data_IF_651305795843
#
_entry.id   IF_651305795843
#
_cell.length_a   1.000
_cell.length_b   1.000
_cell.length_c   1.000
_cell.angle_alpha   90.00
_cell.angle_beta   90.00
_cell.angle_gamma   90.00
#
_symmetry.space_group_name_H-M   'P 1'
#
loop_
_entity.id
_entity.type
_entity.pdbx_description
1 polymer ?
#
# COMPACT_ATOMS: atom_id res chain seq x y z
N UNK A 1 -15.00 -1.02 18.83
CA UNK A 1 -16.00 -0.40 17.59
C UNK A 1 -16.17 1.37 18.75
N UNK A 2 -16.17 2.50 17.90
CA UNK A 2 -16.69 3.43 18.74
C UNK A 2 -17.55 3.78 18.66
N UNK A 3 -18.96 3.77 19.87
CA UNK A 3 -20.19 3.91 19.73
C UNK A 3 -20.92 5.27 19.14
N UNK A 4 -20.28 5.85 19.95
CA UNK A 4 -20.43 7.44 19.49
C UNK A 4 -20.39 7.38 17.48
N UNK A 5 -19.11 7.10 16.97
CA UNK A 5 -19.40 7.10 15.18
C UNK A 5 -20.42 6.57 14.85
N UNK A 6 -20.60 5.37 15.26
CA UNK A 6 -21.64 4.63 14.83
C UNK A 6 -23.04 5.27 14.77
N UNK A 7 -23.49 5.96 15.81
CA UNK A 7 -25.05 6.91 16.11
C UNK A 7 -24.66 7.91 15.47
N UNK A 8 -23.62 8.77 15.15
CA UNK A 8 -23.77 9.39 14.19
C UNK A 8 -23.80 9.45 12.56
N UNK A 9 -23.21 8.11 12.45
CA UNK A 9 -23.75 7.72 11.09
C UNK A 9 -25.39 7.38 10.74
N UNK A 10 -25.74 6.89 12.02
CA UNK A 10 -27.02 6.62 11.60
C UNK A 10 -28.40 7.82 11.87
N UNK A 11 -27.92 8.74 12.32
CA UNK A 11 -28.65 10.21 12.15
C UNK A 11 -29.10 10.66 10.81
N UNK A 12 -28.67 10.06 9.73
CA UNK A 12 -29.00 10.68 8.58
C UNK A 12 -28.93 9.58 7.55
N UNK A 13 -29.18 9.56 6.26
CA UNK A 13 -29.34 8.40 5.33
C UNK A 13 -28.34 8.82 4.31
N UNK A 14 -27.31 9.65 4.31
CA UNK A 14 -26.20 10.03 3.68
C UNK A 14 -25.69 9.09 3.06
N UNK A 15 -25.16 8.41 1.61
CA UNK A 15 -23.90 7.70 1.21
C UNK A 15 -22.86 7.73 2.32
N UNK A 16 -22.44 6.64 2.72
CA UNK A 16 -20.95 6.42 3.62
C UNK A 16 -19.58 6.08 2.41
N UNK A 17 -18.92 6.70 2.50
CA UNK A 17 -17.36 6.36 1.81
C UNK A 17 -16.53 6.04 3.04
N UNK A 18 -15.91 5.02 3.09
CA UNK A 18 -15.12 4.27 3.48
C UNK A 18 -13.62 4.07 2.98
N UNK A 19 -12.67 4.41 3.12
CA UNK A 19 -11.06 4.12 2.62
C UNK A 19 -10.69 3.69 3.58
N UNK A 20 -10.28 2.20 2.69
CA UNK A 20 -9.71 1.07 3.09
C UNK A 20 -10.71 -0.01 3.92
N UNK A 21 -10.04 -1.31 3.83
CA UNK A 21 -10.47 -2.46 4.61
C UNK A 21 -10.66 -1.99 6.01
N UNK A 22 -10.14 -1.38 6.52
CA UNK A 22 -9.82 -1.47 7.90
C UNK A 22 -10.99 -0.48 8.42
N UNK A 23 -11.70 0.03 7.82
CA UNK A 23 -12.70 1.29 8.60
C UNK A 23 -14.30 0.28 8.17
N UNK A 24 -13.90 -0.64 7.80
CA UNK A 24 -15.21 -2.03 7.28
C UNK A 24 -15.98 -2.54 8.29
N UNK A 25 -15.70 -2.26 10.03
CA UNK A 25 -15.94 -2.77 10.81
C UNK A 25 -17.50 -3.26 11.10
N UNK A 26 -18.42 -2.21 11.01
CA UNK A 26 -19.94 -1.42 11.12
C UNK A 26 -20.85 -2.18 9.99
N UNK A 27 -19.59 -2.13 8.71
CA UNK A 27 -20.23 -2.74 7.50
C UNK A 27 -20.21 -4.21 7.61
N UNK A 28 -19.15 -4.77 8.15
CA UNK A 28 -19.09 -6.69 8.30
C UNK A 28 -19.98 -6.99 9.45
N UNK A 29 -20.09 -5.71 10.30
CA UNK A 29 -21.20 -6.54 11.46
C UNK A 29 -22.49 -5.79 11.20
N UNK A 30 -22.90 -5.72 10.30
CA UNK A 30 -24.28 -5.56 9.75
C UNK A 30 -24.80 -4.01 10.59
N UNK A 31 -23.88 -3.22 11.26
CA UNK A 31 -24.52 -2.43 11.89
C UNK A 31 -24.67 -0.66 11.09
N UNK A 32 -24.38 -1.02 9.39
CA UNK A 32 -24.37 -0.04 8.56
C UNK A 32 -25.43 -0.59 7.47
N UNK A 33 -26.38 -0.43 6.85
CA UNK A 33 -27.01 -0.82 5.76
C UNK A 33 -25.84 -0.81 4.24
N UNK A 34 -26.24 -1.78 3.57
CA UNK A 34 -25.24 -2.22 2.97
C UNK A 34 -25.42 -1.34 1.34
N UNK A 35 -26.51 -0.93 1.30
CA UNK A 35 -26.74 -0.15 0.00
C UNK A 35 -26.39 1.82 0.24
N UNK A 36 -25.89 1.92 1.20
CA UNK A 36 -25.41 3.25 2.18
C UNK A 36 -24.17 3.30 1.72
N UNK A 37 -23.17 1.95 1.97
CA UNK A 37 -21.53 1.62 2.03
C UNK A 37 -21.09 1.60 0.93
N UNK A 38 -19.94 2.49 0.66
CA UNK A 38 -19.27 2.40 -0.55
C UNK A 38 -17.55 2.43 0.20
N UNK A 39 -16.65 1.44 -0.48
CA UNK A 39 -15.73 1.12 0.24
C UNK A 39 -14.86 0.95 -1.02
N UNK A 40 -13.50 1.80 -0.66
CA UNK A 40 -12.44 2.11 -1.36
C UNK A 40 -11.36 1.44 -1.33
N UNK A 41 -10.97 0.28 -2.03
CA UNK A 41 -10.32 -0.66 -1.16
C UNK A 41 -8.61 -0.47 -1.87
N UNK A 42 -7.71 -0.10 -1.42
CA UNK A 42 -6.17 0.37 -1.42
C UNK A 42 -5.23 -0.87 -1.85
N UNK A 43 -5.11 -1.83 -1.01
CA UNK A 43 -4.87 -2.99 -1.27
C UNK A 43 -5.53 -4.04 -1.09
N UNK A 44 -4.97 -5.55 -1.50
CA UNK A 44 -6.00 -7.09 -1.12
C UNK A 44 -4.92 -7.36 0.31
N UNK A 45 -5.32 -7.56 1.35
CA UNK A 45 -4.77 -7.23 2.41
C UNK A 45 -4.54 -8.41 3.02
N UNK A 46 -4.94 -9.20 2.76
CA UNK A 46 -4.71 -10.77 2.77
C UNK A 46 -3.15 -11.01 1.65
N UNK A 47 -3.08 -10.93 1.03
CA UNK A 47 -2.03 -11.08 -0.21
C UNK A 47 -0.38 -10.01 0.42
N UNK A 48 -0.88 -8.99 0.72
CA UNK A 48 0.21 -8.30 1.36
C UNK A 48 0.68 -8.66 2.89
N UNK A 49 -0.35 -9.40 3.42
CA UNK A 49 0.61 -10.00 4.32
C UNK A 49 1.06 -11.58 4.30
N UNK A 50 0.37 -12.00 3.24
CA UNK A 50 1.47 -13.06 2.58
C UNK A 50 2.78 -13.32 2.31
N UNK A 51 2.74 -11.81 1.65
CA UNK A 51 4.24 -11.50 1.18
C UNK A 51 4.83 -11.10 2.56
N UNK A 52 4.33 -10.07 3.29
CA UNK A 52 5.18 -10.22 4.35
C UNK A 52 5.62 -11.80 5.17
N UNK A 53 5.01 -12.36 4.71
CA UNK A 53 5.13 -13.60 5.58
C UNK A 53 6.46 -14.59 4.60
N UNK A 54 6.52 -14.22 3.54
CA UNK A 54 7.04 -14.76 2.66
C UNK A 54 8.27 -14.21 2.78
N UNK A 55 8.39 -13.29 3.04
CA UNK A 55 9.82 -12.13 2.57
C UNK A 55 10.49 -11.58 4.13
N UNK A 56 9.69 -12.18 5.11
CA UNK A 56 10.05 -11.66 6.41
C UNK A 56 11.16 -13.18 6.67
N UNK A 57 12.54 -12.45 7.18
CA UNK A 57 13.42 -13.40 8.23
C UNK A 57 12.93 -13.76 9.52
N UNK A 58 12.32 -12.95 10.02
CA UNK A 58 11.98 -13.04 11.88
C UNK A 58 11.38 -14.44 11.74
N UNK A 59 11.41 -15.09 12.61
CA UNK A 59 10.40 -16.57 12.90
C UNK A 59 9.04 -16.46 13.55
N UNK A 60 8.95 -15.15 14.68
CA UNK A 60 7.75 -14.60 15.78
C UNK A 60 7.23 -13.91 14.22
N UNK A 61 7.52 -13.00 13.31
CA UNK A 61 7.00 -12.25 12.26
C UNK A 61 6.36 -13.18 10.90
N UNK A 62 7.11 -13.91 10.93
CA UNK A 62 6.71 -15.27 9.88
C UNK A 62 4.58 -16.00 10.63
N UNK A 63 5.45 -16.58 11.86
CA UNK A 63 4.04 -16.72 12.53
C UNK A 63 2.64 -15.44 12.24
N UNK A 64 3.00 -14.37 12.72
CA UNK A 64 1.56 -13.40 12.64
C UNK A 64 1.30 -13.10 11.63
N UNK A 65 2.86 -13.10 10.44
CA UNK A 65 1.69 -12.69 9.23
C UNK A 65 1.35 -13.77 8.16
N UNK A 66 1.59 -15.16 8.57
CA UNK A 66 1.03 -15.93 8.25
C UNK A 66 -0.75 -16.10 8.66
N UNK A 67 -0.75 -16.03 10.04
CA UNK A 67 -1.78 -16.13 10.92
C UNK A 67 -2.87 -14.26 9.90
N UNK A 68 -2.49 -13.35 10.47
CA UNK A 68 -3.01 -12.61 9.70
C UNK A 68 -3.96 -12.69 8.03
N UNK A 69 -3.09 -13.22 7.31
CA UNK A 69 -3.28 -13.31 6.26
C UNK A 69 -4.15 -14.00 5.88
N UNK A 70 -4.59 -15.24 6.65
CA UNK A 70 -5.37 -15.83 6.83
C UNK A 70 -6.94 -14.95 7.27
N UNK A 71 -6.59 -14.80 8.91
CA UNK A 71 -7.80 -13.86 9.29
C UNK A 71 -8.34 -12.65 8.42
N UNK A 72 -7.43 -12.01 7.67
CA UNK A 72 -7.56 -11.00 6.78
C UNK A 72 -8.34 -11.54 5.19
N UNK A 73 -7.97 -12.96 4.86
CA UNK A 73 -8.75 -13.38 3.44
C UNK A 73 -9.91 -13.81 4.08
N UNK A 74 -10.00 -14.00 5.26
CA UNK A 74 -11.85 -14.67 5.99
C UNK A 74 -12.89 -13.21 5.90
N UNK A 75 -12.20 -12.02 6.46
CA UNK A 75 -12.67 -11.12 6.81
C UNK A 75 -13.04 -10.58 5.33
N UNK A 76 -11.87 -10.37 4.38
CA UNK A 76 -12.52 -9.95 3.34
C UNK A 76 -13.32 -10.39 2.17
N UNK A 77 -13.29 -11.82 2.16
CA UNK A 77 -14.42 -12.83 1.71
C UNK A 77 -16.06 -12.54 2.36
N UNK A 78 -16.03 -12.21 3.46
CA UNK A 78 -16.81 -11.97 4.29
C UNK A 78 -17.89 -10.91 4.18
N UNK A 79 -16.68 -9.81 3.38
CA UNK A 79 -17.72 -8.11 3.10
C UNK A 79 -18.30 -8.44 1.64
N UNK A 80 -18.06 -9.56 0.64
CA UNK A 80 -18.26 -8.91 -0.48
C UNK A 80 -19.87 -9.17 -1.17
N UNK A 81 -20.59 -9.20 -0.46
CA UNK A 81 -22.44 -8.74 -0.64
C UNK A 81 -22.72 -7.06 0.70
N UNK A 82 -21.89 -6.96 1.11
CA UNK A 82 -22.04 -5.99 2.82
C UNK A 82 -21.78 -4.48 1.76
N UNK A 83 -21.63 -4.28 0.76
CA UNK A 83 -21.11 -2.73 0.08
C UNK A 83 -21.05 -2.40 -1.20
N UNK A 84 -21.01 -1.62 -1.63
CA UNK A 84 -20.62 -1.51 -3.22
C UNK A 84 -18.67 -1.44 -2.94
N UNK A 85 -18.19 -1.83 -3.53
CA UNK A 85 -16.61 -1.73 -3.65
C UNK A 85 -15.81 -0.70 -4.76
N UNK A 86 -15.20 -0.65 -4.76
CA UNK A 86 -13.65 0.13 -5.90
C UNK A 86 -12.46 0.03 -5.50
N UNK A 87 -11.56 -0.69 -6.04
CA UNK A 87 -10.15 -1.13 -5.94
C UNK A 87 -9.85 0.18 -6.72
N UNK A 88 -7.97 0.68 -6.66
CA UNK A 88 -7.25 1.29 -6.72
C UNK A 88 -6.41 0.67 -8.27
N UNK A 89 -6.26 -0.86 -8.41
CA UNK A 89 -5.86 -1.04 -9.32
C UNK A 89 -6.95 -2.15 -9.95
N UNK A 90 -6.83 -2.81 -11.39
CA UNK A 90 -7.96 -3.61 -11.96
C UNK A 90 -7.47 -4.84 -11.88
N UNK A 91 -6.20 -5.30 -11.25
CA UNK A 91 -5.28 -6.12 -11.00
C UNK A 91 -6.35 -6.60 -9.20
N UNK A 92 -6.24 -5.75 -8.92
CA UNK A 92 -6.95 -5.78 -7.39
C UNK A 92 -8.46 -6.52 -7.52
N UNK A 93 -8.96 -5.89 -8.37
CA UNK A 93 -10.26 -5.81 -8.66
C UNK A 93 -10.95 -7.23 -9.20
N UNK A 94 -9.67 -7.89 -10.09
CA UNK A 94 -9.87 -9.38 -10.60
C UNK A 94 -9.93 -10.48 -9.31
N UNK A 95 -8.89 -10.14 -8.60
CA UNK A 95 -8.38 -10.60 -7.17
C UNK A 95 -10.01 -10.67 -6.38
N UNK A 96 -10.56 -9.50 -6.50
CA UNK A 96 -12.02 -9.68 -5.14
C UNK A 96 -12.94 -10.43 -5.99
N UNK A 97 -12.94 -10.24 -7.27
CA UNK A 97 -14.66 -10.68 -8.08
C UNK A 97 -13.77 -12.09 -8.25
N UNK A 98 -12.91 -12.62 -8.44
CA UNK A 98 -12.18 -14.12 -8.86
C UNK A 98 -12.45 -15.26 -7.77
N UNK A 99 -11.30 -14.50 -6.63
CA UNK A 99 -11.49 -15.38 -5.53
C UNK A 99 -12.28 -14.93 -4.08
N UNK A 100 -12.70 -13.73 -3.89
CA UNK A 100 -13.33 -13.30 -3.10
C UNK A 100 -14.78 -13.37 -3.04
N UNK A 101 -15.15 -13.11 -4.39
CA UNK A 101 -16.49 -13.39 -4.56
C UNK A 101 -17.48 -12.33 -4.60
N UNK A 102 -16.68 -11.29 -4.81
CA UNK A 102 -17.26 -9.64 -4.95
C UNK A 102 -17.66 -9.81 -6.29
N UNK A 103 -19.35 -9.64 -6.44
CA UNK A 103 -20.38 -9.27 -7.31
C UNK A 103 -20.39 -7.60 -7.68
N UNK A 104 -20.61 -6.85 -6.74
CA UNK A 104 -20.14 -5.61 -7.12
C UNK A 104 -19.36 -4.80 -6.71
N UNK A 105 -17.92 -4.85 -7.34
CA UNK A 105 -16.54 -4.43 -7.38
C UNK A 105 -15.67 -3.54 -8.61
N UNK A 106 -15.73 -2.38 -8.78
CA UNK A 106 -15.43 -1.66 -9.96
C UNK A 106 -14.04 -1.40 -9.65
N UNK A 107 -13.39 -0.68 -10.64
CA UNK A 107 -12.22 -0.16 -10.90
C UNK A 107 -12.31 1.18 -11.01
N UNK A 108 -11.75 2.08 -9.91
CA UNK A 108 -11.90 3.35 -9.42
C UNK A 108 -10.26 3.68 -9.45
N UNK A 109 -9.86 4.51 -10.26
CA UNK A 109 -8.31 4.70 -10.08
C UNK A 109 -7.69 5.89 -9.11
N UNK A 110 -6.88 6.05 -9.05
CA UNK A 110 -6.26 7.31 -8.66
C UNK A 110 -6.53 8.28 -9.43
N UNK A 111 -7.49 9.70 -9.00
CA UNK A 111 -7.17 10.67 -9.86
C UNK A 111 -6.25 11.80 -9.06
N UNK A 112 -5.18 12.60 -9.83
CA UNK A 112 -4.45 13.30 -9.46
C UNK A 112 -4.75 14.71 -9.75
N UNK A 113 -4.58 15.85 -9.31
CA UNK A 113 -5.30 17.47 -9.76
C UNK A 113 -3.91 17.21 -11.11
N UNK A 114 -4.61 18.67 -11.85
CA UNK A 114 -4.01 18.80 -13.35
C UNK A 114 -2.14 19.36 -12.30
N UNK A 115 -1.29 18.70 -12.43
CA UNK A 115 -0.04 19.17 -13.09
C UNK A 115 0.73 19.95 -13.83
N UNK A 116 0.72 22.09 -13.47
CA UNK A 116 1.04 22.45 -14.57
C UNK A 116 2.55 22.37 -13.81
N UNK A 117 3.40 21.12 -14.38
CA UNK A 117 4.61 21.68 -14.65
C UNK A 117 5.34 21.92 -16.12
N UNK A 118 6.17 22.55 -16.00
CA UNK A 118 7.20 23.26 -17.16
C UNK A 118 7.99 21.61 -17.60
N UNK A 119 7.86 20.69 -18.17
CA UNK A 119 8.36 19.67 -18.90
C UNK A 119 9.82 20.01 -19.65
N UNK A 120 10.66 20.04 -18.63
CA UNK A 120 12.08 20.73 -19.23
C UNK A 120 12.74 18.82 -20.13
N UNK A 121 12.86 19.74 -21.69
CA UNK A 121 13.19 18.15 -22.18
C UNK A 121 14.90 18.28 -21.93
N UNK A 122 14.90 18.39 -20.68
CA UNK A 122 16.75 18.06 -20.78
C UNK A 122 17.15 16.77 -19.85
N UNK A 123 18.28 16.06 -20.10
CA UNK A 123 18.97 14.93 -19.33
C UNK A 123 19.35 15.31 -18.04
N UNK A 124 18.58 14.46 -17.26
CA UNK A 124 19.09 14.42 -16.14
C UNK A 124 20.54 13.90 -15.64
N UNK A 125 21.85 14.22 -14.80
CA UNK A 125 22.57 14.42 -14.53
C UNK A 125 22.76 13.22 -13.37
N UNK A 126 21.70 12.52 -12.97
CA UNK A 126 21.80 11.50 -11.93
C UNK A 126 20.19 10.82 -11.96
N UNK A 127 20.28 9.19 -11.31
CA UNK A 127 19.10 8.65 -11.10
C UNK A 127 18.70 9.02 -9.59
N UNK A 128 17.49 9.05 -9.82
CA UNK A 128 16.53 9.62 -8.09
C UNK A 128 15.46 8.08 -8.33
N UNK A 129 16.16 7.45 -6.55
CA UNK A 129 14.94 6.49 -6.14
C UNK A 129 14.79 7.34 -4.65
N UNK A 130 12.98 7.42 -4.94
CA UNK A 130 12.56 8.44 -3.76
C UNK A 130 11.43 7.63 -3.10
N UNK A 131 11.24 7.46 -1.69
CA UNK A 131 10.05 6.67 -0.97
C UNK A 131 10.23 6.91 0.64
N UNK A 132 9.01 6.62 1.23
CA UNK A 132 9.56 6.02 2.82
C UNK A 132 10.35 4.78 2.95
N UNK A 133 11.95 4.87 3.30
CA UNK A 133 12.90 3.86 3.54
C UNK A 133 12.45 2.87 4.36
N UNK A 134 11.46 3.50 5.56
CA UNK A 134 11.77 2.88 6.80
C UNK A 134 10.37 1.90 6.47
N UNK A 135 9.93 1.59 4.93
CA UNK A 135 9.00 0.52 4.44
C UNK A 135 10.26 -0.31 3.86
N UNK A 136 9.94 -2.24 4.30
CA UNK A 136 10.42 -2.78 3.74
C UNK A 136 10.72 -3.02 2.51
N UNK A 137 9.60 -2.67 1.83
CA UNK A 137 9.58 -3.28 0.38
C UNK A 137 10.44 -1.94 -0.57
N UNK A 138 10.40 -0.71 0.18
CA UNK A 138 10.74 0.49 -0.12
C UNK A 138 12.90 0.50 0.01
N UNK A 139 12.69 -0.14 1.04
CA UNK A 139 14.09 -0.10 1.83
C UNK A 139 14.74 -1.93 0.88
N UNK A 140 14.09 -2.61 0.42
CA UNK A 140 14.36 -3.57 -0.24
C UNK A 140 14.52 -3.00 -1.76
N UNK A 141 13.71 -2.36 -2.41
CA UNK A 141 14.00 -1.58 -3.44
C UNK A 141 15.19 -0.78 -3.64
N UNK A 142 15.29 -0.21 -2.78
CA UNK A 142 16.70 0.99 -3.10
C UNK A 142 17.89 -0.15 -3.00
N UNK A 143 17.93 -1.29 -2.12
CA UNK A 143 18.94 -2.18 -2.21
C UNK A 143 19.18 -2.82 -3.20
N UNK A 144 18.19 -3.30 -3.76
CA UNK A 144 18.21 -4.55 -4.93
C UNK A 144 18.84 -3.47 -5.92
N UNK A 145 18.43 -2.29 -6.04
CA UNK A 145 19.15 -1.11 -6.98
C UNK A 145 20.44 -0.89 -6.90
N UNK A 146 20.83 -0.52 -5.75
CA UNK A 146 22.27 -0.69 -5.43
C UNK A 146 23.33 -1.80 -5.36
N UNK A 147 22.75 -3.48 -5.74
CA UNK A 147 23.27 -4.26 -5.52
C UNK A 147 23.18 -4.55 -6.87
N UNK A 148 22.14 -4.27 -7.89
CA UNK A 148 22.19 -5.11 -9.49
C UNK A 148 22.18 -4.39 -10.04
N UNK A 149 22.18 -3.27 -9.72
CA UNK A 149 22.44 -1.94 -10.74
C UNK A 149 23.32 -0.63 -10.84
N UNK A 150 23.69 -0.25 -9.97
CA UNK A 150 24.46 0.81 -9.78
C UNK A 150 25.63 0.46 -9.39
N UNK A 151 25.68 -1.05 -8.93
CA UNK A 151 27.05 -1.41 -8.84
C UNK A 151 28.02 -1.54 -10.00
N UNK A 152 26.98 -1.57 -11.54
CA UNK A 152 28.02 -2.06 -12.24
C UNK A 152 28.13 -0.84 -13.14
N UNK A 153 26.97 0.30 -13.14
CA UNK A 153 27.22 1.88 -14.05
C UNK A 153 27.76 3.07 -12.96
N UNK A 154 28.64 3.76 -13.79
CA UNK A 154 28.92 5.11 -13.47
C UNK A 154 28.03 6.33 -12.87
N UNK A 155 26.59 5.97 -13.33
CA UNK A 155 25.37 6.99 -13.61
C UNK A 155 25.29 7.50 -11.71
N UNK A 156 25.62 8.62 -11.85
CA UNK A 156 25.33 9.06 -10.19
C UNK A 156 23.90 9.04 -9.57
N UNK A 157 23.56 8.30 -8.77
CA UNK A 157 22.77 7.73 -8.21
C UNK A 157 22.42 8.32 -6.73
N UNK A 158 21.10 8.81 -6.51
CA UNK A 158 20.30 9.59 -5.46
C UNK A 158 19.43 8.59 -4.88
N UNK A 159 19.35 8.47 -3.69
CA UNK A 159 17.99 7.69 -2.94
C UNK A 159 17.94 8.27 -1.59
N UNK A 160 16.43 9.20 -1.71
CA UNK A 160 15.79 10.11 -0.84
C UNK A 160 14.95 9.42 -0.21
N UNK A 161 14.61 9.52 0.98
CA UNK A 161 13.85 9.15 1.96
C UNK A 161 13.49 9.22 3.45
N UNK A 162 12.37 9.10 4.07
CA UNK A 162 12.55 8.46 5.30
C UNK A 162 12.92 7.68 5.78
N UNK A 163 13.55 7.55 7.30
CA UNK A 163 13.98 6.57 7.87
C UNK A 163 14.47 5.57 7.19
N UNK A 164 16.02 5.84 6.58
CA UNK A 164 16.70 4.43 6.13
C UNK A 164 17.19 4.05 7.00
N UNK A 165 17.63 2.30 7.05
CA UNK A 165 18.01 1.74 7.90
C UNK A 165 19.63 2.46 7.73
N UNK A 166 20.88 1.82 8.77
CA UNK A 166 21.53 1.71 8.84
C UNK A 166 22.76 1.17 7.91
N UNK A 167 21.77 -0.19 7.63
CA UNK A 167 22.46 -0.98 6.71
C UNK A 167 22.44 -0.47 5.63
N UNK A 168 21.45 0.23 4.77
CA UNK A 168 20.97 0.69 3.41
C UNK A 168 22.12 2.01 3.68
N UNK A 169 22.39 2.64 4.24
CA UNK A 169 23.35 3.94 4.46
C UNK A 169 24.54 3.31 4.46
N UNK A 170 25.22 2.33 5.12
CA UNK A 170 26.78 1.61 4.69
C UNK A 170 26.52 1.24 3.34
N UNK A 171 25.48 0.37 3.17
CA UNK A 171 25.83 0.27 1.74
C UNK A 171 25.42 1.01 0.47
N UNK A 172 25.02 1.92 0.77
CA UNK A 172 25.14 3.51 0.10
C UNK A 172 26.50 4.09 0.18
N UNK A 173 26.95 4.03 1.07
CA UNK A 173 28.23 5.06 1.41
C UNK A 173 29.88 3.95 0.56
N UNK A 174 29.65 2.81 0.23
CA UNK A 174 30.51 2.00 -0.19
C UNK A 174 30.24 1.83 -1.75
N UNK A 175 29.40 2.70 -2.36
CA UNK A 175 29.64 3.00 -3.67
C UNK A 175 29.73 4.52 -4.13
N UNK A 176 31.13 4.62 -5.00
CA UNK A 176 31.92 5.63 -5.08
C UNK A 176 30.29 7.22 -5.74
N UNK A 177 29.42 6.27 -6.53
CA UNK A 177 28.31 7.04 -7.42
C UNK A 177 26.91 7.39 -7.18
N UNK A 178 27.14 6.89 -5.26
CA UNK A 178 25.31 6.93 -4.64
C UNK A 178 25.84 7.88 -3.80
N UNK A 179 25.01 8.47 -3.64
CA UNK A 179 24.62 9.02 -2.04
C UNK A 179 23.06 8.67 -1.99
N UNK A 180 22.86 9.33 -0.58
CA UNK A 180 21.65 8.72 0.05
C UNK A 180 21.46 10.24 1.06
N UNK A 181 20.37 10.96 1.06
CA UNK A 181 19.62 11.86 1.43
C UNK A 181 18.45 11.34 2.49
N UNK A 182 18.89 11.22 3.67
CA UNK A 182 17.93 10.98 4.69
C UNK A 182 17.37 11.67 5.49
N UNK A 183 15.87 11.91 5.21
CA UNK A 183 15.12 12.67 6.00
C UNK A 183 14.93 13.84 5.77
N UNK A 184 14.90 14.30 3.94
CA UNK A 184 14.94 15.00 3.39
C UNK A 184 13.32 15.93 3.94
N UNK A 185 13.22 17.30 4.00
CA UNK A 185 12.28 18.38 4.48
C UNK A 185 11.27 18.27 3.12
#
# INVERSE_FOLDING_TARGET
>A
ANDQLIQNLLKDQYPVLMEGIHCTYFVHTGQLPPERCFVRLHNVEYEYYHQLWETSSSFFKKIYYKRESKLLKTYEAGLASKATFWTVTEKDMKVFNKELGYKSVDYLPLYLPEFSGEYVDQRGHYCLYHGNLGVAENEFAATWLLENIFNEIEIPFVIAGKNPSKDLEALAHKQQHTCIVANPD
#
